data_IF_922473613264
#
_entry.id   IF_922473613264
#
_cell.length_a   1.000
_cell.length_b   1.000
_cell.length_c   1.000
_cell.angle_alpha   90.00
_cell.angle_beta   90.00
_cell.angle_gamma   90.00
#
_symmetry.space_group_name_H-M   'P 1'
#
loop_
_entity.id
_entity.type
_entity.pdbx_description
1 polymer ?
#
# COMPACT_ATOMS: atom_id res chain seq x y z
N UNK A 1 -10.65 20.42 -41.00
CA UNK A 1 -11.19 20.37 -39.47
C UNK A 1 -11.75 19.49 -39.26
N UNK A 2 -11.74 18.84 -38.90
CA UNK A 2 -13.04 17.20 -38.33
C UNK A 2 -13.62 17.83 -36.99
N UNK A 3 -14.52 18.86 -36.61
CA UNK A 3 -15.10 19.02 -35.14
C UNK A 3 -15.82 17.98 -34.76
N UNK A 4 -14.87 16.79 -34.31
CA UNK A 4 -15.37 16.02 -33.09
C UNK A 4 -16.36 16.46 -32.10
N UNK A 5 -18.03 16.22 -32.11
CA UNK A 5 -18.64 16.98 -31.26
C UNK A 5 -18.07 16.21 -30.28
N UNK A 6 -18.27 16.97 -28.92
CA UNK A 6 -17.27 16.05 -27.71
C UNK A 6 -18.12 15.01 -27.07
N UNK A 7 -17.76 13.82 -27.07
CA UNK A 7 -18.42 12.68 -26.69
C UNK A 7 -18.39 12.99 -25.05
N UNK A 8 -19.68 12.51 -24.64
CA UNK A 8 -20.34 13.20 -23.02
C UNK A 8 -20.06 12.23 -22.47
N UNK A 9 -19.42 11.07 -22.90
CA UNK A 9 -18.63 9.72 -21.62
C UNK A 9 -17.46 10.25 -21.69
N UNK A 10 -16.80 11.20 -21.85
CA UNK A 10 -15.02 11.34 -22.07
C UNK A 10 -14.91 12.00 -20.52
N UNK A 11 -13.86 11.44 -19.57
CA UNK A 11 -13.45 11.52 -18.59
C UNK A 11 -12.45 12.93 -18.61
N UNK A 12 -12.38 13.45 -17.75
CA UNK A 12 -10.99 14.89 -17.64
C UNK A 12 -10.00 13.57 -17.03
N UNK A 13 -10.24 12.88 -16.22
CA UNK A 13 -9.48 11.50 -14.98
C UNK A 13 -10.50 10.48 -14.74
N UNK A 14 -9.63 9.25 -15.12
CA UNK A 14 -10.20 7.61 -14.64
C UNK A 14 -9.43 7.98 -13.38
N UNK A 15 -9.62 7.28 -11.77
CA UNK A 15 -8.91 7.32 -11.14
C UNK A 15 -9.10 5.17 -10.91
N UNK A 16 -8.48 4.66 -10.67
CA UNK A 16 -8.01 3.11 -10.49
C UNK A 16 -7.37 2.64 -8.97
N UNK A 17 -8.39 2.55 -8.18
CA UNK A 17 -8.37 2.30 -6.43
C UNK A 17 -8.82 3.40 -5.83
N UNK A 18 -9.47 2.88 -5.08
CA UNK A 18 -10.19 3.57 -4.04
C UNK A 18 -9.64 3.41 -2.59
N UNK A 19 -8.27 3.70 -2.49
CA UNK A 19 -8.26 3.82 -1.05
C UNK A 19 -7.72 5.01 -0.99
N UNK A 20 -7.10 5.52 0.38
CA UNK A 20 -6.55 7.13 0.78
C UNK A 20 -5.70 8.12 -0.04
N UNK A 21 -4.85 7.05 -1.52
CA UNK A 21 -4.68 8.03 -2.18
C UNK A 21 -6.10 8.61 -2.83
N UNK A 22 -6.38 7.20 -3.91
CA UNK A 22 -7.34 7.54 -5.18
C UNK A 22 -8.64 8.84 -4.32
N UNK A 23 -8.81 7.84 -3.87
CA UNK A 23 -10.32 8.97 -2.88
C UNK A 23 -10.31 10.15 -2.40
N UNK A 24 -8.83 10.58 -2.31
CA UNK A 24 -8.44 12.05 -2.04
C UNK A 24 -8.12 12.34 -3.39
N UNK A 25 -7.19 11.90 -4.28
CA UNK A 25 -6.99 12.53 -5.60
C UNK A 25 -8.64 13.25 -6.33
N UNK A 26 -9.51 12.07 -6.28
CA UNK A 26 -10.71 12.23 -7.01
C UNK A 26 -11.47 13.08 -6.19
N UNK A 27 -11.27 13.21 -4.93
CA UNK A 27 -12.21 15.01 -4.37
C UNK A 27 -11.13 16.12 -4.66
N UNK A 28 -10.32 16.26 -4.98
CA UNK A 28 -9.49 17.34 -5.36
C UNK A 28 -9.29 17.60 -6.76
N UNK A 29 -10.04 16.70 -7.55
CA UNK A 29 -10.32 16.82 -8.84
C UNK A 29 -11.88 17.31 -8.94
N UNK A 30 -12.87 16.61 -8.35
CA UNK A 30 -14.15 16.63 -8.26
C UNK A 30 -14.35 18.69 -7.81
N UNK A 31 -13.51 19.01 -6.99
CA UNK A 31 -13.59 20.21 -6.27
C UNK A 31 -12.91 21.21 -7.40
N UNK A 32 -12.20 20.87 -8.35
CA UNK A 32 -11.34 21.22 -9.77
C UNK A 32 -12.17 21.64 -10.57
N UNK A 33 -13.46 20.87 -10.37
CA UNK A 33 -14.93 20.84 -11.83
C UNK A 33 -14.10 20.05 -12.49
N UNK A 34 -13.74 18.80 -12.35
CA UNK A 34 -13.30 17.93 -13.30
C UNK A 34 -14.32 16.75 -13.46
N UNK A 35 -14.35 16.56 -14.53
CA UNK A 35 -15.14 14.90 -14.67
C UNK A 35 -14.04 13.59 -14.65
N UNK A 36 -14.49 12.99 -13.13
CA UNK A 36 -13.64 12.52 -12.40
C UNK A 36 -14.70 10.99 -12.48
N UNK A 37 -14.03 10.42 -12.17
CA UNK A 37 -14.59 8.44 -11.74
C UNK A 37 -13.78 7.63 -10.81
N UNK A 38 -13.99 6.73 -9.90
CA UNK A 38 -12.86 6.14 -9.47
C UNK A 38 -13.86 4.63 -9.38
N UNK A 39 -12.94 4.21 -10.23
CA UNK A 39 -13.10 2.36 -10.21
C UNK A 39 -12.57 1.54 -9.09
N UNK A 40 -13.12 0.73 -8.15
CA UNK A 40 -12.47 0.25 -6.84
C UNK A 40 -12.52 -1.53 -7.12
N UNK A 41 -11.42 -2.01 -6.98
CA UNK A 41 -11.75 -3.56 -7.05
C UNK A 41 -11.79 -3.81 -5.95
N UNK A 42 -11.68 -3.16 -4.62
CA UNK A 42 -12.43 -3.56 -3.22
C UNK A 42 -11.26 -4.01 -2.36
N UNK A 43 -9.44 -3.97 -2.81
CA UNK A 43 -9.06 -4.47 -2.16
C UNK A 43 -8.11 -3.83 -1.61
N UNK A 44 -8.73 -2.07 -0.80
CA UNK A 44 -7.55 -1.49 -0.30
C UNK A 44 -6.39 -2.22 1.33
N UNK A 45 -5.14 -1.96 0.74
CA UNK A 45 -4.56 -2.39 2.06
C UNK A 45 -5.02 -1.75 3.35
N UNK A 46 -6.08 -0.94 3.57
CA UNK A 46 -5.51 0.09 4.71
C UNK A 46 -6.63 -0.53 5.92
N UNK A 47 -7.68 -1.60 5.08
CA UNK A 47 -8.79 -2.26 5.27
C UNK A 47 -7.96 -3.10 6.98
N UNK A 48 -6.56 -3.71 6.90
CA UNK A 48 -5.98 -4.36 7.54
C UNK A 48 -5.38 -3.46 8.64
N UNK A 49 -4.89 -2.47 8.54
CA UNK A 49 -5.08 -1.42 10.05
C UNK A 49 -6.35 -1.53 10.95
N UNK A 50 -5.76 -2.37 11.92
CA UNK A 50 -6.73 -2.38 13.54
C UNK A 50 -6.99 -1.03 13.95
N UNK A 51 -5.68 -0.47 14.09
CA UNK A 51 -5.90 1.71 14.47
C UNK A 51 -4.29 2.25 14.36
N UNK A 52 -4.64 2.93 13.06
CA UNK A 52 -3.65 4.01 12.98
C UNK A 52 -3.50 5.46 13.79
N UNK A 53 -2.21 5.24 14.94
CA UNK A 53 -2.23 6.59 15.46
C UNK A 53 -0.79 7.23 14.86
N UNK A 54 -0.69 6.89 13.30
CA UNK A 54 0.21 7.99 13.02
C UNK A 54 -0.25 8.87 11.94
N UNK A 55 -2.01 8.42 11.64
CA UNK A 55 -2.67 9.64 10.68
C UNK A 55 -2.83 10.55 11.51
N UNK A 56 -2.73 11.89 10.69
CA UNK A 56 -2.53 13.34 11.32
C UNK A 56 -3.98 13.72 11.76
N UNK A 57 -4.80 14.03 12.29
CA UNK A 57 -5.83 14.35 12.55
C UNK A 57 -6.58 13.71 13.69
N UNK A 58 -6.23 12.44 13.87
CA UNK A 58 -6.81 11.41 14.45
C UNK A 58 -5.62 11.21 16.09
N UNK A 59 -6.12 11.83 17.06
CA UNK A 59 -5.11 11.79 18.00
C UNK A 59 -5.46 10.92 19.18
N UNK A 60 -6.58 9.72 19.04
CA UNK A 60 -6.68 8.61 19.50
C UNK A 60 -6.75 7.08 18.92
N UNK A 61 -6.33 7.68 17.53
CA UNK A 61 -6.13 6.81 16.25
C UNK A 61 -7.69 6.25 15.71
N UNK A 62 -7.17 5.95 15.08
CA UNK A 62 -8.58 5.43 14.00
C UNK A 62 -7.95 4.10 13.02
N UNK A 63 -9.65 3.45 12.92
CA UNK A 63 -9.38 2.06 12.51
C UNK A 63 -9.00 2.26 10.99
N UNK A 64 -8.87 1.54 10.19
CA UNK A 64 -8.46 1.68 8.83
C UNK A 64 -9.97 1.60 7.45
N UNK A 65 -11.04 0.84 8.15
CA UNK A 65 -11.82 0.70 8.09
C UNK A 65 -12.84 2.09 7.87
N UNK A 66 -12.98 2.41 9.09
CA UNK A 66 -13.40 3.84 9.71
C UNK A 66 -12.53 5.29 9.00
N UNK A 67 -11.52 5.45 8.49
CA UNK A 67 -10.90 6.09 7.06
C UNK A 67 -10.89 6.12 6.38
N UNK A 68 -11.25 4.69 5.76
CA UNK A 68 -11.28 4.34 4.33
C UNK A 68 -13.26 5.22 4.19
N UNK A 69 -14.05 4.60 5.05
CA UNK A 69 -15.25 4.95 5.05
C UNK A 69 -14.82 6.44 5.13
N UNK A 70 -14.66 7.35 5.43
CA UNK A 70 -14.48 9.05 5.84
C UNK A 70 -13.80 8.93 4.41
N UNK A 71 -12.89 8.93 3.75
CA UNK A 71 -12.42 9.30 2.75
C UNK A 71 -13.66 9.21 1.15
N UNK A 72 -14.28 7.24 1.45
CA UNK A 72 -15.81 7.85 0.58
C UNK A 72 -16.53 8.44 0.43
N UNK A 73 -16.94 9.00 1.99
CA UNK A 73 -17.92 9.86 1.93
C UNK A 73 -17.78 10.87 1.51
N UNK A 74 -16.12 11.88 1.84
CA UNK A 74 -16.01 12.91 1.51
C UNK A 74 -15.92 13.24 0.36
N UNK A 75 -15.41 11.68 -0.56
CA UNK A 75 -15.39 12.24 -1.97
C UNK A 75 -17.22 12.01 -2.92
N UNK A 76 -18.10 11.11 -1.87
CA UNK A 76 -18.87 11.10 -2.42
C UNK A 76 -20.23 12.37 -2.31
N UNK A 77 -19.71 13.32 -0.89
CA UNK A 77 -19.95 14.73 -0.93
C UNK A 77 -19.53 15.70 -2.27
N UNK A 78 -18.84 15.36 -2.76
CA UNK A 78 -18.23 16.13 -4.17
C UNK A 78 -18.53 15.06 -5.63
N UNK A 79 -20.32 14.35 -5.11
CA UNK A 79 -20.61 13.73 -6.30
C UNK A 79 -19.21 13.06 -7.31
N UNK A 80 -18.87 12.45 -6.46
CA UNK A 80 -17.33 11.58 -7.25
C UNK A 80 -18.33 10.17 -7.42
N UNK A 81 -18.23 9.41 -8.68
CA UNK A 81 -18.86 8.74 -9.20
C UNK A 81 -17.67 7.40 -8.77
N UNK A 82 -18.04 6.37 -7.73
CA UNK A 82 -17.59 5.21 -7.22
C UNK A 82 -18.57 4.11 -7.95
N UNK A 83 -17.29 3.52 -8.94
CA UNK A 83 -18.07 1.56 -8.89
C UNK A 83 -16.70 0.70 -8.81
N UNK A 84 -17.87 -0.15 -8.25
CA UNK A 84 -16.82 -1.09 -7.39
C UNK A 84 -16.95 -2.46 -8.92
N UNK A 85 -15.93 -2.36 -9.36
CA UNK A 85 -15.40 -3.37 -10.49
C UNK A 85 -13.73 -3.13 -10.21
N UNK A 86 -13.30 -4.42 -11.07
CA UNK A 86 -11.64 -4.04 -11.35
C UNK A 86 -11.52 -4.09 -12.45
N UNK A 87 -10.41 -3.15 -12.78
CA UNK A 87 -9.80 -2.78 -13.94
C UNK A 87 -8.65 -4.07 -14.79
N UNK A 88 -9.19 -4.58 -15.49
CA UNK A 88 -8.33 -5.68 -16.13
C UNK A 88 -7.30 -5.38 -17.54
N UNK A 89 -8.10 -3.90 -18.07
CA UNK A 89 -7.15 -3.59 -19.54
C UNK A 89 -6.92 -2.45 -18.90
N UNK A 90 -5.41 -1.62 -19.19
CA UNK A 90 -5.70 -0.16 -19.92
C UNK A 90 -4.57 -0.15 -21.04
N UNK A 91 -5.09 0.63 -22.35
CA UNK A 91 -4.61 0.66 -23.30
C UNK A 91 -4.64 2.28 -23.72
N UNK A 92 -3.84 2.51 -24.88
CA UNK A 92 -3.85 3.97 -25.50
C UNK A 92 -4.28 4.01 -26.84
N UNK A 93 -5.65 4.90 -27.01
CA UNK A 93 -6.35 5.15 -28.26
C UNK A 93 -6.26 6.89 -28.92
N UNK A 94 -5.14 7.14 -29.33
CA UNK A 94 -4.99 8.26 -29.76
C UNK A 94 -4.14 9.40 -28.33
N UNK A 95 -5.08 10.10 -28.02
CA UNK A 95 -4.72 11.32 -26.97
C UNK A 95 -5.25 10.63 -25.63
N UNK A 96 -6.35 9.51 -25.49
CA UNK A 96 -6.98 9.21 -24.94
C UNK A 96 -6.84 7.76 -23.95
N UNK A 97 -7.01 7.44 -22.69
CA UNK A 97 -6.65 6.15 -22.36
C UNK A 97 -7.88 5.15 -22.29
N UNK A 98 -8.27 3.91 -22.45
CA UNK A 98 -9.20 3.34 -22.53
C UNK A 98 -9.12 2.16 -21.06
N UNK A 99 -9.76 2.09 -20.46
CA UNK A 99 -9.83 1.21 -19.38
C UNK A 99 -10.63 0.37 -19.53
N UNK A 100 -10.70 -0.83 -19.43
CA UNK A 100 -11.46 -1.79 -19.01
C UNK A 100 -11.88 -2.86 -17.96
N UNK A 101 -13.13 -3.89 -18.18
CA UNK A 101 -13.23 -4.84 -16.65
C UNK A 101 -13.88 -6.17 -17.68
N UNK A 102 -13.64 -6.15 -18.78
CA UNK A 102 -13.59 -7.17 -19.81
C UNK A 102 -15.70 -7.32 -20.35
N UNK A 103 -16.24 -6.04 -19.05
CA UNK A 103 -17.95 -5.77 -19.89
C UNK A 103 -17.84 -4.78 -20.55
N UNK A 104 -17.36 -3.83 -19.54
CA UNK A 104 -17.40 -2.18 -20.13
C UNK A 104 -16.19 -2.28 -19.85
N UNK A 105 -16.02 -0.54 -20.75
CA UNK A 105 -14.72 0.54 -20.71
C UNK A 105 -15.26 1.78 -20.51
N UNK A 106 -14.51 2.51 -19.97
CA UNK A 106 -14.36 4.03 -19.76
C UNK A 106 -13.20 5.02 -20.39
N UNK A 107 -13.53 6.02 -21.05
CA UNK A 107 -12.54 6.36 -21.63
C UNK A 107 -12.16 7.84 -20.98
N UNK A 108 -11.25 7.67 -20.80
CA UNK A 108 -10.55 8.94 -19.98
C UNK A 108 -9.05 10.53 -21.28
N UNK A 109 -8.65 11.38 -20.48
CA UNK A 109 -8.03 11.93 -20.93
C UNK A 109 -6.78 11.72 -20.18
N UNK A 110 -6.53 11.69 -18.52
CA UNK A 110 -6.03 11.54 -17.74
C UNK A 110 -6.12 10.00 -16.46
N UNK A 111 -5.31 9.29 -16.21
CA UNK A 111 -5.16 8.18 -15.46
C UNK A 111 -4.52 8.27 -14.42
N UNK A 112 -5.15 8.23 -13.34
CA UNK A 112 -4.27 8.55 -12.21
C UNK A 112 -4.43 6.42 -11.69
N UNK A 113 -3.24 5.84 -11.06
CA UNK A 113 -3.55 4.64 -10.56
C UNK A 113 -3.27 4.79 -9.02
N UNK A 114 -3.42 4.32 -8.24
CA UNK A 114 -4.15 4.35 -7.27
C UNK A 114 -4.09 3.20 -6.46
N UNK A 115 -3.50 1.81 -7.17
CA UNK A 115 -4.23 0.37 -7.19
C UNK A 115 -2.99 -0.23 -5.85
N UNK A 116 -2.18 0.43 -5.34
CA UNK A 116 -1.36 -0.19 -4.29
C UNK A 116 -0.88 -1.28 -4.22
N UNK A 117 0.03 -1.84 -2.97
CA UNK A 117 0.42 -2.89 -2.71
C UNK A 117 -0.78 -4.14 -2.28
N UNK A 118 0.08 -5.52 -2.46
CA UNK A 118 -0.21 -6.64 -1.83
C UNK A 118 0.52 -6.73 -0.73
N UNK A 119 0.63 -7.33 0.66
CA UNK A 119 1.36 -7.58 1.45
C UNK A 119 1.53 -9.23 1.58
N UNK A 120 2.67 -9.58 1.20
CA UNK A 120 3.14 -11.20 1.17
C UNK A 120 2.91 -11.30 2.52
N UNK A 121 1.71 -12.54 2.63
CA UNK A 121 1.48 -12.78 4.16
C UNK A 121 2.08 -14.19 4.85
N UNK A 122 2.55 -14.42 5.92
CA UNK A 122 3.28 -15.66 6.35
C UNK A 122 2.27 -16.96 6.39
N UNK A 123 2.56 -18.27 5.99
CA UNK A 123 1.84 -19.09 6.30
C UNK A 123 1.29 -19.49 7.77
N UNK A 124 0.23 -19.03 7.81
CA UNK A 124 -0.65 -19.01 9.05
C UNK A 124 -2.14 -19.21 8.97
N UNK A 125 -2.63 -19.94 9.70
CA UNK A 125 -4.12 -20.33 9.36
C UNK A 125 -4.64 -19.48 9.56
N UNK A 126 -4.53 -18.53 11.20
CA UNK A 126 -5.58 -17.85 11.68
C UNK A 126 -5.00 -15.94 10.99
N UNK A 127 -4.07 -15.46 10.08
CA UNK A 127 -3.58 -14.94 10.11
C UNK A 127 -4.39 -12.92 9.80
N UNK A 128 -5.37 -13.08 9.12
CA UNK A 128 -6.82 -12.30 9.59
C UNK A 128 -6.77 -11.89 10.55
N UNK A 129 -7.40 -13.23 11.18
CA UNK A 129 -7.49 -12.79 12.80
C UNK A 129 -6.40 -12.15 13.67
N UNK A 130 -4.89 -12.36 13.42
CA UNK A 130 -3.84 -12.48 14.03
C UNK A 130 -3.50 -10.71 13.49
N UNK A 131 -3.94 -10.49 12.16
CA UNK A 131 -3.86 -8.87 11.95
C UNK A 131 -5.14 -8.20 13.23
N UNK A 132 -6.07 -8.97 12.99
CA UNK A 132 -7.36 -7.54 13.67
C UNK A 132 -6.91 -7.74 14.98
N UNK A 133 -6.49 -8.78 15.84
CA UNK A 133 -6.13 -8.67 17.15
C UNK A 133 -4.63 -7.75 17.14
N UNK A 134 -3.50 -7.19 16.71
CA UNK A 134 -2.85 -6.72 16.17
C UNK A 134 -1.42 -7.57 16.96
N UNK A 135 -1.60 -8.78 17.10
CA UNK A 135 -0.47 -9.71 16.78
C UNK A 135 0.39 -10.33 15.91
N UNK A 136 0.14 -10.16 14.80
CA UNK A 136 0.66 -9.97 13.58
C UNK A 136 0.06 -8.23 12.44
N UNK A 137 1.47 -7.51 12.67
CA UNK A 137 1.69 -5.89 12.10
C UNK A 137 2.46 -6.13 10.96
N UNK A 138 1.82 -5.35 9.88
CA UNK A 138 2.64 -5.44 8.67
C UNK A 138 3.56 -3.84 8.54
N UNK A 139 3.22 -3.09 9.49
CA UNK A 139 3.93 -1.76 9.21
C UNK A 139 5.08 -1.38 10.65
N UNK A 140 6.31 -1.89 10.65
CA UNK A 140 6.80 -1.50 11.92
C UNK A 140 6.78 0.29 12.17
N UNK A 141 7.16 0.97 10.91
CA UNK A 141 6.66 2.73 11.21
C UNK A 141 5.33 3.30 11.93
N UNK A 142 4.39 2.39 11.30
CA UNK A 142 2.94 2.83 11.29
C UNK A 142 3.03 2.26 13.34
N UNK A 143 3.07 1.65 13.56
CA UNK A 143 2.29 0.75 15.01
C UNK A 143 3.89 0.57 16.12
N UNK A 144 5.13 0.48 15.87
CA UNK A 144 6.14 -0.04 16.59
C UNK A 144 6.31 0.78 17.77
N UNK A 145 5.75 2.01 17.55
CA UNK A 145 5.66 2.46 19.37
C UNK A 145 4.27 1.67 20.20
N UNK A 146 3.19 0.98 19.41
CA UNK A 146 2.21 0.47 20.24
C UNK A 146 2.70 -1.22 20.52
N UNK A 147 4.00 -1.08 19.54
CA UNK A 147 4.46 -2.83 20.07
C UNK A 147 5.34 -2.47 21.49
N UNK A 148 6.09 -0.96 21.89
CA UNK A 148 7.05 -1.06 23.10
C UNK A 148 6.59 -1.85 24.05
N UNK A 149 7.93 -2.41 24.19
CA UNK A 149 7.95 -3.71 25.29
C UNK A 149 7.28 -4.68 25.15
N UNK A 150 7.01 -5.15 24.28
CA UNK A 150 6.42 -6.41 23.83
C UNK A 150 7.85 -7.20 23.53
N UNK A 151 7.16 -8.74 23.81
CA UNK A 151 8.65 -9.71 22.68
C UNK A 151 8.01 -9.64 21.28
N UNK A 152 8.74 -9.03 20.62
CA UNK A 152 8.59 -9.04 19.19
C UNK A 152 8.99 -10.06 18.33
N UNK A 153 8.70 -10.30 17.39
CA UNK A 153 9.46 -11.65 16.43
C UNK A 153 9.42 -10.67 15.09
N UNK A 154 10.45 -10.62 14.26
CA UNK A 154 10.65 -10.17 12.75
C UNK A 154 10.90 -11.38 12.03
N UNK A 155 9.94 -11.59 10.88
CA UNK A 155 10.36 -13.18 10.13
C UNK A 155 10.50 -12.18 8.56
N UNK A 156 11.56 -12.73 7.82
CA UNK A 156 11.98 -12.24 6.92
C UNK A 156 13.50 -12.78 6.26
N UNK A 157 13.71 -12.60 5.14
CA UNK A 157 15.15 -12.97 5.15
C UNK A 157 16.44 -12.52 5.97
N UNK A 158 17.57 -13.22 6.02
CA UNK A 158 18.23 -12.59 7.33
C UNK A 158 18.54 -11.24 7.47
N UNK A 159 19.19 -10.50 6.28
CA UNK A 159 19.11 -8.87 6.71
C UNK A 159 18.40 -8.75 7.02
N UNK A 160 17.10 -8.39 5.77
CA UNK A 160 15.89 -7.69 6.13
C UNK A 160 15.20 -7.70 7.12
N UNK A 161 15.44 -9.30 7.81
CA UNK A 161 14.93 -9.01 9.38
C UNK A 161 15.19 -8.59 10.09
N UNK A 162 17.07 -8.69 10.51
CA UNK A 162 17.86 -7.89 11.24
C UNK A 162 17.45 -6.52 11.07
N UNK A 163 17.63 -5.58 10.04
CA UNK A 163 17.39 -4.50 9.80
C UNK A 163 16.06 -3.97 10.13
N UNK A 164 14.77 -4.42 10.04
CA UNK A 164 13.90 -3.94 10.95
C UNK A 164 14.10 -4.26 12.69
N UNK A 165 14.33 -5.22 13.12
CA UNK A 165 14.45 -5.69 14.36
C UNK A 165 15.31 -4.54 15.03
N UNK A 166 16.19 -4.07 13.90
CA UNK A 166 17.10 -3.07 14.82
C UNK A 166 16.37 -1.92 15.19
N UNK A 167 15.42 -1.19 14.22
CA UNK A 167 14.26 -0.30 13.99
C UNK A 167 13.56 -0.65 15.33
N UNK A 168 13.15 -2.30 15.24
CA UNK A 168 12.24 -1.88 16.76
C UNK A 168 12.53 -2.34 17.87
N UNK A 169 14.31 -2.31 17.77
CA UNK A 169 14.68 -2.05 19.19
C UNK A 169 14.58 -0.72 19.70
N UNK A 170 14.17 0.46 19.23
CA UNK A 170 13.89 1.54 19.40
C UNK A 170 12.71 1.63 20.54
N UNK A 171 12.13 0.70 20.41
CA UNK A 171 10.24 -0.06 21.30
C UNK A 171 10.76 -0.69 21.79
N UNK A 172 11.16 -1.61 21.71
CA UNK A 172 11.32 -3.07 22.98
C UNK A 172 12.75 -3.64 23.20
N UNK A 173 13.33 -3.77 23.98
CA UNK A 173 14.46 -5.11 24.43
C UNK A 173 14.51 -6.14 24.04
N UNK A 174 13.44 -7.14 23.92
CA UNK A 174 12.75 -8.14 23.22
C UNK A 174 12.82 -8.26 22.30
N UNK A 175 13.59 -8.59 21.25
CA UNK A 175 13.02 -8.36 19.53
C UNK A 175 13.91 -9.69 19.21
N UNK A 176 13.84 -10.17 18.63
CA UNK A 176 14.18 -11.72 17.85
C UNK A 176 14.14 -11.40 16.64
N UNK A 177 14.78 -11.92 15.85
CA UNK A 177 15.17 -12.08 14.15
C UNK A 177 14.83 -13.05 13.50
N UNK A 178 13.91 -13.62 12.64
CA UNK A 178 13.39 -15.31 12.35
C UNK A 178 14.13 -15.58 11.02
N UNK A 179 14.80 -16.33 10.40
CA UNK A 179 15.44 -16.44 8.94
C UNK A 179 13.93 -17.20 8.55
N UNK A 180 13.56 -16.48 7.42
CA UNK A 180 12.93 -17.80 6.12
C UNK A 180 13.48 -18.94 5.12
N UNK A 181 12.42 -19.64 5.73
CA UNK A 181 13.09 -21.14 5.01
C UNK A 181 14.14 -20.45 3.71
N UNK A 182 15.02 -21.63 3.36
CA UNK A 182 15.45 -21.33 2.04
C UNK A 182 15.86 -19.66 1.43
N UNK A 183 16.02 -19.04 2.60
CA UNK A 183 16.49 -17.37 1.69
C UNK A 183 18.00 -17.16 2.76
N UNK A 184 18.51 -17.52 2.28
CA UNK A 184 19.88 -17.19 3.72
C UNK A 184 20.20 -18.11 4.98
N UNK A 185 21.22 -17.85 5.79
CA UNK A 185 21.32 -17.83 7.19
C UNK A 185 21.79 -16.26 7.38
N UNK A 186 21.71 -16.21 8.87
CA UNK A 186 22.46 -15.62 9.54
C UNK A 186 23.84 -15.74 9.21
N UNK A 187 25.05 -14.74 8.55
CA UNK A 187 26.04 -15.36 8.78
C UNK A 187 26.89 -14.87 9.94
N UNK A 188 28.30 -14.61 9.93
CA UNK A 188 28.92 -14.43 11.01
C UNK A 188 28.63 -12.39 11.11
N UNK A 189 28.70 -11.63 9.73
CA UNK A 189 28.56 -10.52 9.71
C UNK A 189 27.32 -10.01 10.66
N UNK A 190 25.95 -10.36 9.96
CA UNK A 190 24.82 -10.54 10.92
C UNK A 190 24.98 -10.80 12.36
N UNK A 191 25.43 -11.86 12.38
CA UNK A 191 25.32 -12.51 14.27
C UNK A 191 26.42 -11.33 14.60
N UNK A 192 27.38 -10.59 14.59
CA UNK A 192 27.80 -9.61 15.07
C UNK A 192 27.41 -8.41 15.05
N UNK A 193 26.48 -7.98 14.14
CA UNK A 193 25.58 -6.74 14.02
C UNK A 193 23.76 -6.95 15.38
N UNK A 194 23.85 -8.33 15.31
CA UNK A 194 22.88 -8.91 16.39
C UNK A 194 23.22 -8.49 17.61
N UNK A 195 24.21 -9.28 17.83
CA UNK A 195 24.97 -8.58 19.08
C UNK A 195 25.58 -7.91 19.72
N UNK A 196 25.86 -7.10 18.57
CA UNK A 196 26.06 -5.11 18.87
C UNK A 196 24.24 -4.76 19.47
N UNK A 197 23.48 -4.96 18.97
CA UNK A 197 22.05 -4.47 18.56
C UNK A 197 21.39 -5.20 20.15
N UNK A 198 21.57 -6.15 20.77
CA UNK A 198 20.92 -6.91 21.45
C UNK A 198 19.83 -7.66 20.94
N UNK A 199 19.99 -8.46 19.98
CA UNK A 199 18.87 -9.28 19.27
C UNK A 199 19.03 -10.40 19.03
N UNK A 200 18.32 -11.40 19.30
CA UNK A 200 18.14 -12.78 19.79
C UNK A 200 18.01 -13.05 17.99
N UNK A 201 18.72 -14.17 17.42
CA UNK A 201 18.82 -14.53 16.40
C UNK A 201 18.24 -16.17 16.04
N UNK A 202 17.46 -16.71 15.62
CA UNK A 202 16.96 -17.66 15.57
C UNK A 202 16.41 -18.29 13.87
N UNK A 203 16.22 -19.49 13.81
CA UNK A 203 16.31 -20.28 12.22
C UNK A 203 14.89 -19.95 11.46
N UNK A 204 14.59 -20.75 10.84
CA UNK A 204 13.37 -20.64 9.94
C UNK A 204 12.14 -21.39 11.19
N UNK A 205 11.24 -21.13 11.19
CA UNK A 205 10.21 -21.39 11.44
C UNK A 205 9.74 -22.69 11.19
N UNK A 206 8.52 -23.90 11.87
CA UNK A 206 8.27 -24.58 10.61
C UNK A 206 6.59 -24.40 11.21
N UNK A 207 6.39 -23.44 12.05
CA UNK A 207 4.62 -23.17 12.57
C UNK A 207 4.81 -22.21 12.96
N UNK A 208 3.67 -21.01 12.61
CA UNK A 208 2.96 -19.61 12.93
C UNK A 208 1.85 -20.49 13.53
N UNK A 209 1.49 -20.18 14.92
CA UNK A 209 0.17 -20.01 15.38
C UNK A 209 -0.50 -18.95 16.19
N UNK A 210 -2.13 -18.10 15.79
CA UNK A 210 -2.50 -17.68 16.90
C UNK A 210 -2.96 -18.33 18.02
N UNK A 211 -2.08 -18.11 19.21
CA UNK A 211 -3.02 -18.69 20.56
C UNK A 211 -2.81 -17.76 21.83
N UNK A 212 -3.89 -17.89 22.42
CA UNK A 212 -4.26 -17.11 23.79
C UNK A 212 -3.83 -15.52 23.75
N UNK A 213 -4.15 -14.93 22.33
CA UNK A 213 -3.26 -13.28 22.09
C UNK A 213 -2.33 -12.88 21.78
N UNK A 214 -1.43 -14.51 21.29
CA UNK A 214 -0.27 -14.07 21.27
C UNK A 214 0.56 -14.89 19.91
N UNK A 215 1.20 -14.94 19.30
CA UNK A 215 2.15 -15.58 18.25
C UNK A 215 3.11 -16.49 19.20
N UNK A 216 2.49 -17.96 18.54
CA UNK A 216 3.41 -19.26 19.16
C UNK A 216 4.81 -19.27 18.00
N UNK A 217 5.56 -19.67 18.04
CA UNK A 217 6.51 -20.16 16.69
C UNK A 217 7.01 -21.32 17.29
N UNK A 218 7.21 -22.56 16.43
CA UNK A 218 7.67 -23.73 16.72
C UNK A 218 8.79 -23.71 15.34
N UNK A 219 9.90 -24.73 15.89
CA UNK A 219 10.85 -24.94 15.72
C UNK A 219 11.47 -26.34 15.21
N UNK A 220 12.06 -26.56 14.25
CA UNK A 220 12.45 -27.88 13.80
C UNK A 220 12.64 -29.20 14.99
N UNK A 221 13.31 -28.20 16.17
CA UNK A 221 14.03 -29.17 17.50
C UNK A 221 13.24 -29.49 18.37
N UNK A 222 11.86 -29.10 17.83
CA UNK A 222 11.01 -29.54 18.64
C UNK A 222 10.55 -28.45 19.66
N UNK A 223 11.35 -27.17 19.60
CA UNK A 223 11.45 -26.19 20.60
C UNK A 223 10.27 -24.82 20.36
N UNK A 224 9.90 -24.31 20.77
CA UNK A 224 8.41 -22.87 20.68
C UNK A 224 9.22 -21.86 21.47
N UNK A 225 7.98 -20.81 20.72
CA UNK A 225 8.98 -19.58 21.28
C UNK A 225 7.50 -18.73 21.34
N UNK A 226 7.09 -17.88 22.35
CA UNK A 226 6.02 -16.72 22.43
C UNK A 226 6.33 -15.63 22.21
N UNK A 227 5.56 -14.83 21.77
CA UNK A 227 5.59 -13.83 20.87
C UNK A 227 4.50 -12.62 20.87
N UNK A 228 4.44 -11.32 21.70
CA UNK A 228 3.18 -10.70 21.77
C UNK A 228 2.73 -10.08 20.50
N UNK A 229 4.23 -9.71 20.03
CA UNK A 229 3.92 -9.09 18.38
C UNK A 229 4.81 -9.69 17.04
N UNK A 230 4.08 -10.65 16.17
CA UNK A 230 5.37 -10.66 15.09
C UNK A 230 4.80 -9.68 13.57
N UNK A 231 6.32 -9.05 13.44
CA UNK A 231 6.27 -8.78 12.25
C UNK A 231 6.83 -9.32 11.09
N UNK A 232 5.82 -9.56 10.15
CA UNK A 232 6.41 -10.21 8.91
C UNK A 232 6.68 -9.13 7.86
N UNK A 233 8.19 -9.20 7.49
CA UNK A 233 8.73 -8.22 6.59
C UNK A 233 9.44 -9.17 5.04
N UNK A 234 8.23 -10.12 4.56
CA UNK A 234 8.61 -10.43 3.76
C UNK A 234 8.02 -9.96 2.64
N UNK A 235 8.05 -8.32 2.57
CA UNK A 235 7.67 -7.61 1.15
C UNK A 235 6.05 -8.00 0.82
N UNK A 236 5.86 -6.99 -0.37
CA UNK A 236 4.67 -6.79 -1.09
C UNK A 236 5.03 -6.70 -2.37
N UNK A 237 3.50 -7.17 -3.31
CA UNK A 237 3.63 -6.72 -4.50
C UNK A 237 3.08 -5.37 -4.92
N UNK A 238 3.33 -4.83 -5.76
CA UNK A 238 3.07 -3.67 -6.43
C UNK A 238 2.00 -3.66 -7.72
N UNK A 239 1.17 -3.48 -7.23
CA UNK A 239 -0.52 -3.64 -8.65
C UNK A 239 -0.34 -2.48 -9.86
N UNK A 240 0.90 -2.61 -10.23
CA UNK A 240 1.11 -2.17 -11.54
C UNK A 240 1.14 -2.45 -12.88
N UNK A 241 0.67 -3.97 -13.04
CA UNK A 241 0.63 -4.66 -14.30
C UNK A 241 -0.14 -3.87 -15.21
N UNK A 242 -0.99 -2.77 -14.99
CA UNK A 242 -1.84 -1.84 -16.22
C UNK A 242 -0.51 -0.67 -16.69
N UNK A 243 0.11 -0.33 -15.60
CA UNK A 243 1.08 0.60 -16.28
C UNK A 243 2.29 -0.09 -16.80
N UNK A 244 2.45 -1.55 -16.77
CA UNK A 244 3.76 -1.92 -17.42
C UNK A 244 3.29 -2.61 -18.62
N UNK A 245 1.68 -2.69 -18.76
CA UNK A 245 1.11 -3.09 -20.42
C UNK A 245 0.94 -1.74 -20.81
N UNK A 246 1.63 -0.16 -20.87
CA UNK A 246 1.94 0.19 -21.57
C UNK A 246 3.06 0.95 -21.42
N UNK A 247 3.93 0.44 -20.66
CA UNK A 247 5.60 0.22 -20.61
C UNK A 247 6.21 1.29 -19.82
N UNK A 248 5.28 1.81 -18.96
CA UNK A 248 5.62 2.52 -17.74
C UNK A 248 7.36 1.93 -16.92
N UNK A 249 8.20 2.71 -16.66
CA UNK A 249 9.33 2.17 -16.17
C UNK A 249 8.96 2.10 -14.51
N UNK A 250 9.11 0.75 -13.52
CA UNK A 250 9.59 0.26 -12.65
C UNK A 250 10.46 -0.22 -12.05
N UNK A 251 11.01 0.09 -10.42
CA UNK A 251 12.26 -0.62 -10.40
C UNK A 251 12.33 -2.50 -10.18
N UNK A 252 13.09 -2.98 -9.71
CA UNK A 252 13.28 -3.93 -9.51
C UNK A 252 12.19 -4.65 -8.72
N UNK A 253 11.44 -4.42 -7.63
CA UNK A 253 10.21 -4.61 -7.06
C UNK A 253 9.19 -4.34 -7.43
N UNK A 254 8.85 -3.73 -8.59
CA UNK A 254 7.98 -3.86 -9.61
C UNK A 254 7.17 -2.05 -9.10
N UNK A 255 7.48 -1.37 -8.28
CA UNK A 255 7.34 -0.15 -7.83
C UNK A 255 7.21 1.17 -8.81
N UNK A 256 6.24 1.92 -8.94
CA UNK A 256 6.48 2.90 -10.50
C UNK A 256 7.38 3.93 -9.91
N UNK A 257 7.89 4.36 -11.10
CA UNK A 257 8.95 5.71 -10.75
C UNK A 257 8.04 6.59 -11.56
N UNK A 258 7.86 7.54 -10.42
CA UNK A 258 7.58 9.01 -11.05
C UNK A 258 8.25 10.08 -10.77
N UNK A 259 7.94 11.34 -11.25
CA UNK A 259 8.62 12.13 -11.13
C UNK A 259 7.53 13.32 -9.97
N UNK A 260 8.05 14.37 -9.97
CA UNK A 260 7.99 14.96 -8.99
C UNK A 260 6.40 15.66 -8.42
N UNK A 261 5.61 15.36 -9.80
CA UNK A 261 3.98 15.68 -10.27
C UNK A 261 3.14 14.46 -9.85
N UNK A 262 4.28 13.32 -9.89
CA UNK A 262 3.51 11.82 -9.50
C UNK A 262 2.55 11.46 -11.25
N UNK A 263 3.81 11.94 -12.35
CA UNK A 263 3.39 11.37 -13.51
C UNK A 263 4.21 10.69 -13.82
N UNK A 264 4.06 9.26 -14.23
CA UNK A 264 5.11 7.90 -14.68
C UNK A 264 5.88 8.38 -16.05
N UNK A 265 6.85 7.80 -16.56
CA UNK A 265 7.39 7.65 -18.17
C UNK A 265 6.43 7.90 -19.07
N UNK A 266 5.03 7.40 -18.72
CA UNK A 266 3.88 7.33 -19.70
C UNK A 266 3.27 8.50 -19.91
N UNK A 267 3.32 9.80 -20.61
CA UNK A 267 2.40 10.88 -20.70
C UNK A 267 1.08 10.73 -20.42
N UNK A 268 0.48 11.37 -19.47
CA UNK A 268 -0.73 11.81 -18.69
C UNK A 268 -1.03 10.49 -18.05
N UNK A 269 -0.44 9.57 -17.83
CA UNK A 269 -0.64 8.51 -16.91
C UNK A 269 0.15 8.91 -15.57
N UNK A 270 -0.33 9.00 -14.37
CA UNK A 270 0.27 9.41 -13.24
C UNK A 270 -0.13 8.01 -12.10
N UNK A 271 0.58 8.35 -11.01
CA UNK A 271 0.83 6.63 -10.13
C UNK A 271 0.87 7.84 -8.73
N UNK A 272 -0.13 6.83 -8.07
CA UNK A 272 0.04 7.77 -5.96
C UNK A 272 0.17 6.24 -5.24
N UNK A 273 0.35 7.26 -4.24
CA UNK A 273 0.26 5.61 -3.39
C UNK A 273 1.17 4.49 -2.95
N UNK A 274 0.55 3.28 -2.65
CA UNK A 274 1.90 2.51 -2.07
C UNK A 274 1.88 2.25 -3.40
N UNK A 275 2.02 1.87 -4.65
CA UNK A 275 1.96 1.80 -6.45
C UNK A 275 3.32 2.22 -6.55
N UNK A 276 3.73 3.30 -6.04
CA UNK A 276 4.98 4.24 -6.25
C UNK A 276 6.06 4.29 -5.02
N UNK A 277 7.16 3.19 -5.91
CA UNK A 277 8.56 3.61 -5.10
C UNK A 277 9.06 4.54 -4.06
N UNK A 278 8.92 4.50 -2.44
CA UNK A 278 9.00 5.30 -1.24
C UNK A 278 8.52 4.53 -0.25
N UNK A 279 7.80 5.36 0.51
CA UNK A 279 7.26 5.04 2.34
C UNK A 279 6.07 4.68 1.55
N UNK A 280 5.73 3.76 2.01
CA UNK A 280 4.33 3.29 2.12
C UNK A 280 3.48 3.84 3.47
N UNK A 281 2.84 5.41 3.20
CA UNK A 281 2.11 5.44 4.60
C UNK A 281 1.15 6.44 4.13
N UNK A 282 0.22 6.45 5.20
CA UNK A 282 -1.20 6.90 4.21
C UNK A 282 -0.99 8.67 4.51
N UNK A 283 0.02 9.48 5.02
CA UNK A 283 0.03 10.51 4.85
C UNK A 283 0.89 11.17 3.48
N UNK A 284 1.51 10.07 3.04
CA UNK A 284 2.33 10.45 1.72
C UNK A 284 1.74 9.80 0.91
N UNK A 285 0.68 8.97 0.41
CA UNK A 285 -0.38 8.70 -0.18
C UNK A 285 -1.34 9.68 -0.47
N UNK A 286 -1.88 10.48 0.51
CA UNK A 286 -3.06 11.54 0.42
C UNK A 286 -1.79 12.94 0.13
N UNK A 287 -0.42 13.18 0.26
CA UNK A 287 0.56 14.45 -0.15
C UNK A 287 0.41 13.63 -2.16
N UNK A 288 1.14 12.51 -2.30
CA UNK A 288 0.75 12.00 -3.35
C UNK A 288 -0.46 12.52 -4.32
N UNK A 289 -1.57 12.30 -3.70
CA UNK A 289 -3.15 12.50 -3.84
C UNK A 289 -3.44 14.06 -4.66
N UNK A 290 -2.59 14.90 -4.06
CA UNK A 290 -2.49 16.16 -4.04
C UNK A 290 -1.87 16.86 -5.13
N UNK A 291 -0.37 16.43 -5.35
CA UNK A 291 0.37 16.48 -6.25
C UNK A 291 -0.59 16.51 -7.54
N UNK A 292 -0.43 15.02 -7.95
CA UNK A 292 -0.94 14.11 -9.21
C UNK A 292 -2.44 15.04 -9.77
N UNK A 293 -3.54 15.34 -8.43
CA UNK A 293 -4.51 16.07 -9.13
C UNK A 293 -4.31 17.19 -9.35
N UNK A 294 -3.31 18.16 -8.54
CA UNK A 294 -3.11 19.07 -8.94
C UNK A 294 -2.39 19.20 -10.53
N UNK A 295 -1.60 18.27 -10.62
CA UNK A 295 -0.54 18.23 -11.86
C UNK A 295 -1.75 17.82 -12.88
N UNK A 296 -2.23 16.99 -13.22
CA UNK A 296 -3.79 16.63 -13.91
C UNK A 296 -4.75 17.62 -14.30
N UNK A 297 -5.15 18.58 -12.75
CA UNK A 297 -5.83 19.97 -13.58
C UNK A 297 -5.19 20.83 -14.59
N UNK A 298 -4.01 20.97 -13.80
CA UNK A 298 -3.40 22.40 -14.61
C UNK A 298 -2.48 22.02 -16.26
N UNK A 299 -2.51 20.42 -17.14
CA UNK A 299 -2.20 19.61 -17.92
C UNK A 299 -4.07 19.80 -18.68
N UNK A 300 -5.11 19.44 -18.03
CA UNK A 300 -5.87 19.54 -18.85
C UNK A 300 -6.57 21.44 -19.10
N UNK A 301 -7.46 21.54 -20.28
CA UNK A 301 -7.88 22.83 -20.40
C UNK A 301 -8.71 23.38 -20.21
N UNK A 302 -8.40 24.77 -19.78
CA UNK A 302 -9.24 25.58 -18.91
C UNK A 302 -10.71 25.42 -18.80
N UNK A 303 -11.32 25.11 -17.10
CA UNK A 303 -12.48 25.38 -17.11
C UNK A 303 -13.35 26.23 -17.02
N UNK A 304 -12.87 27.48 -17.13
CA UNK A 304 -14.06 28.45 -17.01
C UNK A 304 -15.28 28.67 -16.62
N UNK A 305 -15.85 29.08 -15.99
CA UNK A 305 -17.71 29.46 -15.68
C UNK A 305 -18.46 30.68 -16.37
#
# INVERSE_FOLDING_TARGET
>A
MSTTEPRDDLLDCLVIGAGPAGLTAATYLARYRRKVKVIDGGASRARWIPASHNCPGFPFGVAGNDLLQRFRTQAEEFAVPIMSTRIDTLTRDGDEFVAGDGKQSWRARQVILATGVIDRLPGMDDVEQAIASGVLRLCAVCDGYEARNDAIAVLGTAEVALGHAQFLRTFSRRVTALACRGVGSFDEALRQRADASGIVLRGAPTRLELRDGACHVSYADGSGEWFDTLYPVLGADAQSALAQALHADVDESGDLHVDGCMQTSVDGLYAIGDVVSGLNQISVAVGHAALAATAVHRRLPPNPR
#
